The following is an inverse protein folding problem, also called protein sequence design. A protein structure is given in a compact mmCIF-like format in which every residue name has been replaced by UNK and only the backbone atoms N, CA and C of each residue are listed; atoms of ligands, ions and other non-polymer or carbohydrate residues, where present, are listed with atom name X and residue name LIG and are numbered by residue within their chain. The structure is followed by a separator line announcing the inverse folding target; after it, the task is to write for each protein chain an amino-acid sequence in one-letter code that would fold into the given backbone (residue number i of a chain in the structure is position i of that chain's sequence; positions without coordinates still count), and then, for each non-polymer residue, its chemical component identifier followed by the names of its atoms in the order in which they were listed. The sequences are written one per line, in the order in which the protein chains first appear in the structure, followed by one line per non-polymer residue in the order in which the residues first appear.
data_IF_581245416054
#
_entry.id   IF_581245416054
#
_cell.length_a   1.000
_cell.length_b   1.000
_cell.length_c   1.000
_cell.angle_alpha   90.00
_cell.angle_beta   90.00
_cell.angle_gamma   90.00
#
_symmetry.space_group_name_H-M   'P 1'
#
loop_
_entity.id
_entity.type
_entity.pdbx_description
1 polymer ?
#
# COMPACT_ATOMS: atom_id res chain seq x y z
N UNK A 1 -6.20 46.53 8.38
CA UNK A 1 -7.01 45.78 8.77
C UNK A 1 -8.40 45.83 8.00
N UNK A 2 -8.52 45.37 6.66
CA UNK A 2 -9.86 45.70 6.30
C UNK A 2 -10.87 44.58 6.73
N UNK A 3 -11.58 44.78 7.89
CA UNK A 3 -12.67 44.11 8.07
C UNK A 3 -13.62 43.34 7.39
N UNK A 4 -13.28 41.86 7.40
CA UNK A 4 -14.11 41.02 6.40
C UNK A 4 -15.69 40.98 6.56
N UNK A 5 -15.88 40.98 5.32
CA UNK A 5 -17.65 41.35 5.59
C UNK A 5 -18.39 39.71 6.36
N UNK A 6 -18.77 40.29 7.48
CA UNK A 6 -19.78 39.05 8.50
C UNK A 6 -20.22 37.93 7.45
N UNK A 7 -21.06 38.56 6.60
CA UNK A 7 -21.32 36.95 5.58
C UNK A 7 -20.12 35.93 4.97
N UNK A 8 -18.94 36.58 4.60
CA UNK A 8 -17.51 35.65 3.88
C UNK A 8 -17.00 34.81 5.40
N UNK A 9 -16.79 35.44 6.20
CA UNK A 9 -16.72 34.72 7.50
C UNK A 9 -17.50 34.06 8.02
N UNK A 10 -18.61 33.67 7.91
CA UNK A 10 -19.76 33.16 8.20
C UNK A 10 -19.62 31.92 7.20
N UNK A 11 -20.16 32.15 5.91
CA UNK A 11 -19.60 31.67 4.58
C UNK A 11 -18.05 30.55 4.78
N UNK A 12 -17.24 31.05 5.44
CA UNK A 12 -16.32 30.48 5.79
C UNK A 12 -15.99 29.62 7.14
N UNK A 13 -16.58 29.49 7.88
CA UNK A 13 -16.92 29.15 8.88
C UNK A 13 -17.87 27.77 8.55
N UNK A 14 -18.50 27.69 7.54
CA UNK A 14 -19.48 26.70 6.93
C UNK A 14 -18.53 26.08 5.78
N UNK A 15 -17.51 26.61 5.04
CA UNK A 15 -16.28 25.64 4.56
C UNK A 15 -15.77 24.92 5.55
N UNK A 16 -15.32 25.09 6.60
CA UNK A 16 -14.26 24.59 7.45
C UNK A 16 -15.59 23.57 8.37
N UNK A 17 -16.79 23.59 8.36
CA UNK A 17 -17.93 22.39 8.98
C UNK A 17 -18.09 21.35 7.54
N UNK A 18 -17.41 21.45 6.60
CA UNK A 18 -17.86 21.09 4.96
C UNK A 18 -18.89 21.73 5.18
N UNK A 19 -19.63 22.48 5.14
CA UNK A 19 -21.01 22.53 4.34
C UNK A 19 -21.11 23.33 3.19
N UNK A 20 -20.45 23.13 2.09
CA UNK A 20 -20.17 23.39 1.15
C UNK A 20 -21.41 24.21 0.40
N UNK A 21 -22.36 23.00 0.17
CA UNK A 21 -23.95 23.79 -0.42
C UNK A 21 -24.81 25.28 0.20
N UNK A 22 -24.79 24.93 1.89
CA UNK A 22 -25.02 26.25 2.71
C UNK A 22 -24.23 27.37 2.35
N UNK A 23 -23.12 27.04 2.15
CA UNK A 23 -21.76 28.04 2.00
C UNK A 23 -21.42 28.90 0.95
N UNK A 24 -22.23 27.93 -0.02
CA UNK A 24 -22.45 28.74 -1.58
C UNK A 24 -23.57 29.45 -2.15
N UNK A 25 -25.10 28.60 -1.14
CA UNK A 25 -25.85 29.67 -0.86
C UNK A 25 -25.83 30.78 -0.13
N UNK A 26 -25.08 31.08 0.34
CA UNK A 26 -24.71 32.35 1.37
C UNK A 26 -23.93 33.35 0.90
N UNK A 27 -23.33 32.37 0.01
CA UNK A 27 -21.99 33.73 -0.79
C UNK A 27 -22.52 33.75 -2.15
N UNK A 28 -23.69 32.83 -2.49
CA UNK A 28 -24.29 33.79 -3.90
C UNK A 28 -25.13 34.77 -3.75
N UNK A 29 -25.96 34.83 -2.70
CA UNK A 29 -26.75 35.81 -1.71
C UNK A 29 -26.03 36.87 -1.96
N UNK A 30 -25.06 36.94 -1.00
CA UNK A 30 -23.71 38.12 -0.79
C UNK A 30 -23.41 38.71 -2.15
N UNK A 31 -23.00 37.95 -3.88
CA UNK A 31 -22.75 37.70 -4.52
C UNK A 31 -23.92 38.48 -5.41
N UNK A 32 -24.57 38.34 -5.36
CA UNK A 32 -26.11 39.05 -6.22
C UNK A 32 -25.80 40.47 -5.48
N UNK A 33 -25.99 40.98 -4.33
CA UNK A 33 -25.58 42.50 -3.58
C UNK A 33 -24.43 42.52 -4.35
N UNK A 34 -23.43 42.11 -4.33
CA UNK A 34 -21.56 42.48 -4.56
C UNK A 34 -21.36 41.54 -5.66
N UNK A 35 -21.39 41.82 -6.29
CA UNK A 35 -20.58 40.70 -7.81
C UNK A 35 -19.48 40.82 -7.68
N UNK A 36 -18.91 42.16 -7.01
CA UNK A 36 -17.26 42.63 -7.40
C UNK A 36 -16.42 42.21 -6.43
N UNK A 37 -16.62 41.51 -5.26
CA UNK A 37 -16.30 40.24 -4.60
C UNK A 37 -15.68 39.44 -4.67
N UNK A 38 -14.01 39.93 -5.20
CA UNK A 38 -13.26 38.65 -5.89
C UNK A 38 -13.08 37.61 -4.67
N UNK A 39 -13.26 37.88 -3.27
CA UNK A 39 -13.30 36.75 -2.17
C UNK A 39 -14.21 35.65 -2.62
N UNK A 40 -15.23 36.23 -2.37
CA UNK A 40 -16.65 35.59 -2.19
C UNK A 40 -16.62 34.45 -3.54
N UNK A 41 -16.63 34.96 -4.87
CA UNK A 41 -16.13 34.34 -5.93
C UNK A 41 -15.08 33.26 -6.04
N UNK A 42 -13.75 33.05 -5.25
CA UNK A 42 -12.59 32.33 -4.66
C UNK A 42 -13.50 31.48 -3.94
N UNK A 43 -13.97 31.83 -2.60
CA UNK A 43 -14.81 30.89 -1.68
C UNK A 43 -15.92 30.07 -2.43
N UNK A 44 -16.67 30.62 -3.06
CA UNK A 44 -17.74 29.66 -4.55
C UNK A 44 -16.91 29.03 -5.11
N UNK A 45 -15.66 29.03 -5.51
CA UNK A 45 -15.10 28.24 -6.87
C UNK A 45 -14.48 27.17 -5.52
N UNK A 46 -13.94 27.06 -4.51
CA UNK A 46 -13.21 26.20 -3.86
C UNK A 46 -14.36 25.33 -2.89
N UNK A 47 -15.76 26.10 -2.83
CA UNK A 47 -16.94 24.94 -2.75
C UNK A 47 -17.13 23.97 -3.79
N UNK A 48 -16.86 24.83 -4.83
CA UNK A 48 -17.12 23.88 -6.15
C UNK A 48 -16.20 22.34 -6.19
N UNK A 49 -15.15 22.67 -6.40
CA UNK A 49 -13.94 22.21 -6.24
C UNK A 49 -14.04 20.90 -4.93
N UNK A 50 -14.80 21.51 -3.88
CA UNK A 50 -14.86 20.14 -2.21
C UNK A 50 -16.33 19.55 -3.18
N UNK A 51 -17.17 19.91 -4.02
CA UNK A 51 -18.14 19.18 -4.01
C UNK A 51 -18.20 18.83 -6.01
N UNK A 52 -16.67 18.26 -6.19
CA UNK A 52 -15.89 17.48 -7.40
C UNK A 52 -17.17 18.13 -8.60
N UNK A 53 -16.97 19.68 -8.49
CA UNK A 53 -17.55 20.47 -9.72
C UNK A 53 -16.61 20.99 -10.60
N UNK A 54 -15.50 21.03 -10.78
CA UNK A 54 -14.56 21.70 -11.49
C UNK A 54 -14.52 22.12 -12.42
N UNK A 55 -15.19 22.40 -13.64
CA UNK A 55 -15.68 23.58 -14.38
C UNK A 55 -16.37 24.58 -13.81
N UNK A 56 -16.87 24.34 -12.93
CA UNK A 56 -17.99 25.66 -12.31
C UNK A 56 -17.06 26.45 -11.20
N UNK A 57 -15.75 25.74 -10.53
CA UNK A 57 -14.94 26.38 -9.74
C UNK A 57 -14.30 27.23 -11.09
N UNK A 58 -13.98 26.86 -12.36
CA UNK A 58 -12.82 27.36 -13.32
C UNK A 58 -13.98 28.59 -13.48
N UNK A 59 -15.34 28.82 -13.94
CA UNK A 59 -16.31 29.76 -14.06
C UNK A 59 -15.94 31.04 -12.48
N UNK A 60 -15.97 30.27 -11.68
CA UNK A 60 -15.71 31.36 -10.46
C UNK A 60 -14.31 31.77 -10.68
N UNK A 61 -13.49 30.99 -10.99
CA UNK A 61 -11.92 31.70 -10.87
C UNK A 61 -11.69 32.75 -11.98
N UNK A 62 -12.60 32.72 -13.03
CA UNK A 62 -12.89 33.32 -13.97
C UNK A 62 -13.30 34.96 -13.59
N UNK A 63 -14.45 34.59 -13.35
CA UNK A 63 -15.18 36.16 -12.33
C UNK A 63 -14.12 36.62 -11.59
N UNK A 64 -13.35 35.86 -10.63
CA UNK A 64 -12.27 36.44 -9.91
C UNK A 64 -11.62 37.37 -10.62
N UNK A 65 -10.49 36.12 -11.51
CA UNK A 65 -9.46 37.15 -12.25
C UNK A 65 -9.79 37.87 -13.37
N UNK A 66 -11.13 38.07 -13.61
CA UNK A 66 -11.64 39.38 -14.62
C UNK A 66 -11.54 40.62 -14.20
N UNK A 67 -11.90 40.10 -12.78
CA UNK A 67 -12.28 41.26 -11.40
C UNK A 67 -10.72 41.75 -10.66
N UNK A 68 -9.77 40.99 -10.55
CA UNK A 68 -8.59 40.97 -9.78
C UNK A 68 -7.56 39.77 -10.67
N UNK A 69 -6.96 40.64 -11.55
CA UNK A 69 -6.24 39.19 -12.32
C UNK A 69 -4.85 38.80 -11.80
N UNK A 70 -4.45 39.85 -10.93
CA UNK A 70 -2.94 39.44 -10.00
C UNK A 70 -3.88 38.45 -8.61
N UNK A 71 -5.06 38.26 -8.68
CA UNK A 71 -5.49 37.75 -7.04
C UNK A 71 -4.95 36.66 -7.16
N UNK A 72 -3.59 36.42 -6.31
CA UNK A 72 -3.41 35.11 -5.95
C UNK A 72 -4.41 33.63 -5.31
N UNK A 73 -5.50 33.73 -4.46
CA UNK A 73 -6.44 33.09 -4.41
C UNK A 73 -7.24 32.51 -5.64
N UNK A 74 -7.50 33.31 -6.24
CA UNK A 74 -8.01 33.32 -7.99
C UNK A 74 -7.36 32.17 -8.66
N UNK A 75 -5.49 32.70 -8.91
CA UNK A 75 -5.12 32.24 -9.43
C UNK A 75 -4.36 31.08 -8.93
N UNK A 76 -4.25 30.54 -7.58
CA UNK A 76 -4.15 28.79 -7.13
C UNK A 76 -6.09 27.97 -7.33
N UNK A 77 -6.82 28.72 -6.91
CA UNK A 77 -8.20 28.15 -6.98
C UNK A 77 -8.01 27.83 -8.94
N UNK A 78 -7.86 28.87 -10.05
CA UNK A 78 -7.97 28.14 -11.13
C UNK A 78 -6.80 26.78 -11.45
N UNK A 79 -5.56 27.26 -10.88
CA UNK A 79 -4.93 26.12 -10.99
C UNK A 79 -5.32 24.70 -10.39
N UNK A 80 -5.66 24.44 -9.21
CA UNK A 80 -6.47 22.99 -8.45
C UNK A 80 -7.55 23.09 -9.13
N UNK A 81 -8.43 23.84 -9.75
CA UNK A 81 -9.51 23.59 -11.21
C UNK A 81 -9.09 22.82 -12.02
N UNK A 82 -8.08 23.10 -12.63
CA UNK A 82 -7.40 22.91 -13.78
C UNK A 82 -6.77 21.56 -13.72
N UNK A 83 -6.43 21.16 -12.40
CA UNK A 83 -5.74 19.47 -11.82
C UNK A 83 -6.30 18.88 -11.82
N UNK A 84 -7.87 19.02 -11.26
CA UNK A 84 -9.27 18.22 -11.01
C UNK A 84 -9.66 18.15 -12.62
N UNK A 85 -9.65 18.98 -13.71
CA UNK A 85 -10.21 18.17 -15.20
C UNK A 85 -9.74 17.21 -15.52
N UNK A 86 -10.39 16.10 -16.22
CA UNK A 86 -9.38 15.18 -16.46
C UNK A 86 -8.44 15.67 -18.23
N UNK A 87 -9.47 16.13 -18.74
CA UNK A 87 -8.64 16.74 -20.25
C UNK A 87 -7.82 18.12 -20.21
N UNK A 88 -8.14 19.02 -18.87
CA UNK A 88 -7.13 19.93 -18.84
C UNK A 88 -6.12 19.63 -17.42
N UNK A 89 -4.94 19.10 -18.38
CA UNK A 89 -3.84 18.92 -17.33
C UNK A 89 -3.01 20.02 -16.06
N UNK A 90 -1.72 19.14 -15.51
CA UNK A 90 -0.80 19.89 -14.96
C UNK A 90 -0.04 20.96 -16.01
N UNK A 91 -0.36 20.64 -17.87
CA UNK A 91 0.25 21.76 -18.71
C UNK A 91 -0.42 23.06 -18.85
N UNK A 92 -1.83 22.95 -18.23
CA UNK A 92 -2.40 24.69 -18.10
C UNK A 92 -2.22 25.08 -16.64
N UNK A 93 -2.16 24.26 -15.84
CA UNK A 93 -1.27 24.76 -14.25
C UNK A 93 -0.37 25.32 -14.42
N UNK A 94 0.55 24.32 -14.65
CA UNK A 94 1.75 25.15 -14.34
C UNK A 94 2.16 26.90 -14.79
N UNK A 95 1.55 27.17 -16.06
CA UNK A 95 1.81 28.44 -16.08
C UNK A 95 1.15 29.55 -14.85
N UNK A 96 0.02 29.06 -14.97
CA UNK A 96 -0.94 29.57 -13.87
C UNK A 96 -0.31 29.86 -12.47
N UNK A 97 0.45 28.62 -12.03
CA UNK A 97 1.06 28.72 -10.75
C UNK A 97 2.15 29.39 -10.80
N UNK A 98 3.25 29.28 -11.97
CA UNK A 98 3.96 30.21 -11.73
C UNK A 98 3.91 31.56 -11.93
N UNK A 99 2.47 32.42 -12.10
CA UNK A 99 2.13 33.44 -11.85
C UNK A 99 2.09 33.68 -10.59
N UNK A 100 1.04 32.94 -10.12
CA UNK A 100 0.67 32.75 -8.43
C UNK A 100 1.92 32.72 -7.68
N UNK A 101 2.85 32.06 -7.97
CA UNK A 101 4.10 32.22 -6.85
C UNK A 101 5.27 33.09 -7.52
N UNK A 102 5.14 34.35 -8.90
CA UNK A 102 5.39 35.33 -9.13
C UNK A 102 5.09 36.48 -8.10
N UNK A 103 3.67 36.17 -8.14
CA UNK A 103 2.72 37.39 -6.88
C UNK A 103 3.13 37.17 -5.65
N UNK A 104 2.86 36.47 -5.36
CA UNK A 104 3.38 35.42 -3.51
C UNK A 104 4.32 34.74 -3.92
N UNK A 105 5.77 34.88 -3.88
CA UNK A 105 6.93 33.75 -3.96
C UNK A 105 7.22 33.59 -1.90
N UNK A 106 6.63 33.89 -1.45
CA UNK A 106 6.71 33.69 0.12
C UNK A 106 5.42 32.56 0.73
N UNK A 107 4.04 32.36 -0.34
CA UNK A 107 3.57 31.32 0.40
C UNK A 107 3.94 29.80 0.10
N UNK A 108 4.07 29.24 0.99
CA UNK A 108 4.32 27.98 0.67
C UNK A 108 3.40 26.99 -0.24
N UNK A 109 2.33 27.28 -0.18
CA UNK A 109 1.29 26.24 -0.62
C UNK A 109 1.77 26.45 -2.27
N UNK A 110 1.88 27.65 -2.94
CA UNK A 110 1.98 28.07 -4.23
C UNK A 110 2.87 27.27 -4.48
N UNK A 111 4.02 27.13 -4.09
CA UNK A 111 5.55 27.08 -4.48
C UNK A 111 5.44 25.27 -4.34
N UNK A 112 4.66 24.48 -3.08
CA UNK A 112 4.37 23.38 -3.47
C UNK A 112 3.47 22.75 -4.65
N UNK A 113 2.02 23.25 -4.52
CA UNK A 113 1.79 23.02 -6.05
C UNK A 113 2.50 23.47 -7.60
N UNK A 114 3.48 24.41 -7.29
CA UNK A 114 4.14 24.34 -8.34
C UNK A 114 5.16 23.58 -8.44
N UNK A 115 5.70 23.31 -7.51
CA UNK A 115 6.62 21.97 -7.52
C UNK A 115 6.12 20.80 -8.01
N UNK A 116 5.19 20.22 -7.40
CA UNK A 116 4.14 19.36 -8.44
C UNK A 116 4.11 18.92 -9.56
N UNK A 117 3.66 20.75 -10.22
CA UNK A 117 3.13 20.67 -11.22
C UNK A 117 4.28 20.82 -12.20
N UNK A 118 5.48 21.30 -12.32
CA UNK A 118 6.56 21.30 -12.49
C UNK A 118 7.25 19.85 -12.76
N UNK A 119 7.07 19.11 -11.54
CA UNK A 119 7.67 17.61 -11.67
C UNK A 119 7.00 16.57 -12.98
N UNK A 120 5.76 16.71 -12.26
CA UNK A 120 4.87 15.70 -13.29
C UNK A 120 5.09 16.44 -14.63
N UNK A 121 5.46 17.65 -14.93
CA UNK A 121 4.84 18.26 -16.49
C UNK A 121 6.54 17.79 -17.26
N UNK A 122 8.00 17.74 -15.94
CA UNK A 122 9.04 17.15 -16.62
C UNK A 122 9.10 15.75 -16.88
N UNK A 123 8.55 15.16 -16.64
CA UNK A 123 8.29 13.58 -16.60
C UNK A 123 7.59 14.00 -18.19
N UNK A 124 6.51 14.31 -18.15
CA UNK A 124 5.61 14.25 -19.43
C UNK A 124 6.49 14.52 -20.81
N UNK A 125 7.43 15.81 -20.38
CA UNK A 125 8.22 16.38 -21.55
C UNK A 125 9.32 15.61 -21.87
N UNK A 126 10.16 14.83 -21.20
CA UNK A 126 10.98 13.82 -21.30
C UNK A 126 10.32 12.59 -21.94
N UNK A 127 9.38 12.11 -21.25
CA UNK A 127 8.79 10.65 -22.07
C UNK A 127 8.33 11.04 -24.07
N UNK A 128 7.88 13.07 -23.93
CA UNK A 128 7.95 12.94 -25.27
C UNK A 128 9.25 13.05 -26.19
N UNK A 129 9.83 13.90 -25.83
CA UNK A 129 11.29 14.11 -26.09
C UNK A 129 11.74 13.00 -26.46
N UNK A 130 11.98 11.46 -25.87
CA UNK A 130 12.90 10.67 -26.00
C UNK A 130 12.04 9.46 -26.96
N UNK A 131 10.78 9.36 -26.80
CA UNK A 131 9.65 8.31 -27.58
C UNK A 131 9.61 6.90 -26.95
N UNK A 132 10.33 7.19 -25.50
CA UNK A 132 10.53 5.81 -24.43
C UNK A 132 9.28 6.15 -23.72
N UNK A 133 9.04 5.12 -23.25
CA UNK A 133 8.32 4.63 -22.33
C UNK A 133 9.03 4.43 -20.50
N UNK A 134 10.40 4.06 -20.83
CA UNK A 134 10.89 3.83 -19.80
C UNK A 134 12.08 4.77 -19.26
N UNK A 135 11.51 5.63 -18.23
CA UNK A 135 12.69 6.58 -17.77
C UNK A 135 13.60 6.12 -16.89
N UNK A 136 15.26 6.06 -17.39
CA UNK A 136 16.02 5.93 -16.78
C UNK A 136 16.50 7.09 -15.42
N UNK A 137 17.06 6.42 -13.78
CA UNK A 137 17.16 7.07 -12.94
C UNK A 137 17.95 8.44 -13.17
N UNK A 138 19.14 8.24 -13.94
CA UNK A 138 19.77 9.62 -14.34
C UNK A 138 19.26 10.66 -15.12
N UNK A 139 18.42 9.87 -15.87
CA UNK A 139 17.17 10.95 -16.59
C UNK A 139 16.34 11.86 -15.36
N UNK A 140 16.00 11.27 -14.46
CA UNK A 140 14.90 11.45 -13.22
C UNK A 140 15.33 12.76 -12.05
N UNK A 141 17.10 12.46 -12.16
CA UNK A 141 17.78 13.22 -11.47
C UNK A 141 17.92 14.92 -11.89
N UNK A 142 17.88 14.92 -13.09
CA UNK A 142 18.24 16.05 -13.96
C UNK A 142 16.80 16.71 -14.09
N UNK A 143 15.50 15.82 -14.04
CA UNK A 143 14.50 16.29 -14.58
C UNK A 143 13.68 17.29 -13.31
N UNK A 144 14.40 16.71 -11.82
CA UNK A 144 13.64 16.90 -10.49
C UNK A 144 14.28 17.98 -10.38
N UNK A 145 15.43 19.15 -11.05
CA UNK A 145 16.17 19.91 -10.03
C UNK A 145 15.61 20.70 -9.67
N UNK A 146 14.55 21.46 -10.69
CA UNK A 146 13.94 22.44 -10.37
C UNK A 146 12.66 22.43 -9.22
N UNK A 147 12.12 21.34 -9.66
CA UNK A 147 10.86 20.31 -8.58
C UNK A 147 11.26 21.05 -7.19
N UNK A 148 12.34 19.77 -7.06
CA UNK A 148 13.07 19.49 -6.03
C UNK A 148 13.82 20.86 -5.10
N UNK A 149 14.44 22.07 -6.04
CA UNK A 149 14.19 23.16 -5.31
C UNK A 149 13.00 23.91 -4.84
N UNK A 150 12.00 24.03 -5.55
CA UNK A 150 10.65 24.74 -5.04
C UNK A 150 10.24 23.74 -4.27
N UNK A 151 9.71 22.57 -4.01
CA UNK A 151 10.03 21.73 -3.14
C UNK A 151 10.70 21.85 -1.54
N UNK A 152 11.88 22.32 -1.67
CA UNK A 152 12.05 22.66 -0.43
C UNK A 152 12.06 23.82 0.04
N UNK A 153 12.45 24.86 -0.98
CA UNK A 153 11.31 26.07 -0.05
C UNK A 153 10.08 26.31 0.40
N UNK A 154 9.07 25.69 -0.27
CA UNK A 154 7.85 25.30 0.21
C UNK A 154 7.98 24.52 1.97
N UNK A 155 8.78 23.85 1.77
CA UNK A 155 9.05 23.10 3.40
C UNK A 155 9.91 23.87 3.90
N UNK A 156 10.43 25.06 3.51
CA UNK A 156 11.12 26.35 4.09
C UNK A 156 10.19 27.42 4.28
N UNK A 157 9.03 27.90 3.99
CA UNK A 157 8.34 28.26 3.85
C UNK A 157 6.77 28.16 4.49
N UNK A 158 6.80 27.09 4.73
CA UNK A 158 5.80 25.99 5.46
C UNK A 158 6.00 24.60 6.23
N UNK A 159 6.82 24.57 7.57
CA UNK A 159 7.62 23.37 8.03
C UNK A 159 6.82 22.88 8.58
N UNK A 160 5.83 23.33 9.51
CA UNK A 160 4.24 22.28 9.65
C UNK A 160 3.58 22.24 8.82
N UNK A 161 3.43 22.11 8.10
CA UNK A 161 2.17 22.12 6.65
C UNK A 161 3.08 20.50 6.32
N UNK A 162 1.84 19.55 5.84
CA UNK A 162 2.34 18.30 5.40
C UNK A 162 2.78 18.14 3.62
N UNK A 163 1.58 19.21 3.09
CA UNK A 163 1.85 19.05 1.69
C UNK A 163 3.01 18.91 0.86
N UNK A 164 3.92 19.89 0.87
CA UNK A 164 5.31 20.19 0.97
C UNK A 164 6.15 19.09 1.02
N UNK A 165 6.35 18.52 2.18
CA UNK A 165 6.60 17.16 2.43
C UNK A 165 6.05 16.04 1.50
N UNK A 166 5.12 16.01 0.95
CA UNK A 166 4.43 15.22 0.68
C UNK A 166 4.99 14.82 -1.16
N UNK A 167 5.15 16.50 -1.26
CA UNK A 167 5.89 16.76 -2.99
C UNK A 167 6.72 16.16 -2.68
N UNK A 168 8.11 16.92 -2.01
CA UNK A 168 9.60 16.76 -1.72
C UNK A 168 9.15 15.32 -1.71
N UNK A 169 8.99 14.50 -0.94
CA UNK A 169 8.88 12.65 -0.93
C UNK A 169 8.58 12.07 -2.55
N UNK A 170 7.53 12.72 -3.17
CA UNK A 170 7.36 11.92 -3.99
C UNK A 170 8.28 12.46 -5.37
N UNK A 171 8.93 13.25 -5.54
CA UNK A 171 10.05 13.42 -6.37
C UNK A 171 11.04 13.08 -5.92
N UNK A 172 11.72 12.84 -4.71
CA UNK A 172 13.17 11.86 -4.25
C UNK A 172 12.51 10.43 -4.06
N UNK A 173 11.36 10.03 -3.80
CA UNK A 173 11.24 8.86 -4.66
C UNK A 173 11.61 8.53 -5.77
N UNK A 174 10.98 9.06 -6.57
CA UNK A 174 10.95 8.76 -8.42
C UNK A 174 12.51 9.15 -8.70
N UNK A 175 13.30 9.67 -8.00
CA UNK A 175 14.40 10.59 -8.41
C UNK A 175 15.45 9.15 -7.93
N UNK A 176 15.46 7.58 -7.11
CA UNK A 176 16.05 6.76 -6.69
C UNK A 176 16.85 7.74 -5.17
N UNK A 177 16.37 8.70 -4.48
CA UNK A 177 16.60 9.13 -3.49
C UNK A 177 16.12 8.42 -2.18
N UNK A 178 16.24 6.96 -2.41
CA UNK A 178 15.64 6.74 -1.22
C UNK A 178 15.60 6.90 0.02
N UNK A 179 17.00 7.28 0.51
CA UNK A 179 17.25 7.79 1.98
C UNK A 179 16.17 9.00 2.10
N UNK A 180 16.36 9.98 1.16
CA UNK A 180 15.95 11.08 1.09
C UNK A 180 14.29 11.08 1.46
N UNK A 181 14.08 10.46 0.62
CA UNK A 181 12.02 9.80 0.63
C UNK A 181 12.17 9.43 2.14
N UNK A 182 12.68 8.65 2.55
CA UNK A 182 12.71 7.89 4.12
C UNK A 182 12.73 8.89 5.28
N UNK A 183 13.41 9.91 5.03
CA UNK A 183 13.60 10.71 6.11
C UNK A 183 12.42 11.42 5.77
N UNK A 184 11.88 11.94 4.72
CA UNK A 184 11.00 13.06 4.92
C UNK A 184 9.41 12.01 4.88
N UNK A 185 9.10 10.32 4.76
CA UNK A 185 8.75 9.77 5.29
C UNK A 185 8.28 9.89 6.68
N UNK A 186 9.33 10.27 7.28
CA UNK A 186 9.35 10.50 8.86
C UNK A 186 9.05 12.00 9.33
N UNK A 187 9.30 12.31 8.77
CA UNK A 187 8.90 13.93 8.79
C UNK A 187 7.26 14.42 8.90
N UNK A 188 6.48 13.57 7.86
CA UNK A 188 5.49 13.51 8.15
C UNK A 188 4.30 12.77 9.00
N UNK A 189 5.07 11.70 9.65
CA UNK A 189 4.55 11.52 10.23
C UNK A 189 4.61 11.79 11.90
N UNK A 190 5.92 13.02 11.76
CA UNK A 190 6.03 13.55 13.26
C UNK A 190 4.77 14.81 13.36
N UNK A 191 4.32 15.21 11.98
CA UNK A 191 3.10 16.03 12.15
C UNK A 191 1.73 15.57 11.77
N UNK A 192 1.63 14.75 11.43
CA UNK A 192 0.42 13.60 11.10
C UNK A 192 0.60 12.20 11.10
N UNK A 193 0.93 11.92 12.84
CA UNK A 193 1.05 10.41 12.69
C UNK A 193 0.18 9.04 12.21
N UNK A 194 -1.30 9.78 11.60
CA UNK A 194 -2.38 9.11 11.31
C UNK A 194 -2.28 8.88 9.40
N UNK A 195 -1.40 9.76 9.19
CA UNK A 195 -0.97 9.47 7.80
C UNK A 195 -1.25 8.22 6.94
N UNK A 196 -1.84 8.15 6.28
CA UNK A 196 -2.06 6.69 6.22
C UNK A 196 -0.89 6.13 4.83
N UNK A 197 -0.89 7.31 4.04
CA UNK A 197 0.25 6.48 2.86
C UNK A 197 1.75 6.66 3.65
N UNK A 198 2.22 7.65 4.40
CA UNK A 198 3.50 7.53 4.85
C UNK A 198 3.76 6.26 6.21
N UNK A 199 2.74 5.77 6.85
CA UNK A 199 2.60 4.86 7.87
C UNK A 199 2.61 3.72 7.08
N UNK A 200 2.12 3.50 5.77
CA UNK A 200 1.96 1.99 4.86
C UNK A 200 3.56 2.27 4.46
N UNK A 201 3.98 3.29 4.08
CA UNK A 201 5.46 2.74 3.20
C UNK A 201 6.49 2.49 4.72
N UNK A 202 6.69 3.12 5.37
CA UNK A 202 7.47 2.90 6.51
C UNK A 202 6.89 1.64 6.98
N UNK A 203 5.46 0.98 7.36
CA UNK A 203 5.54 -0.24 7.59
C UNK A 203 5.96 -1.26 6.63
N UNK A 204 5.60 -0.84 5.36
CA UNK A 204 6.14 -1.82 4.19
C UNK A 204 7.76 -2.24 3.82
N UNK A 205 8.31 -1.21 4.74
CA UNK A 205 9.98 -1.22 4.68
C UNK A 205 10.12 -1.79 5.60
N UNK A 206 9.68 -1.84 6.93
CA UNK A 206 10.06 -2.71 7.85
C UNK A 206 9.48 -3.63 7.98
N UNK A 207 8.22 -4.17 7.00
CA UNK A 207 8.39 -6.05 7.07
C UNK A 207 8.97 -6.08 6.01
N UNK A 208 9.09 -5.56 4.94
CA UNK A 208 10.32 -6.58 4.03
C UNK A 208 12.20 -6.36 4.47
N UNK A 209 12.45 -5.33 5.61
CA UNK A 209 13.87 -5.59 5.81
C UNK A 209 14.04 -7.19 6.12
N UNK A 210 15.86 -7.36 5.78
CA UNK A 210 16.08 -8.20 5.24
C UNK A 210 15.97 -8.94 7.00
N UNK A 211 15.72 -10.91 7.11
CA UNK A 211 15.71 -11.16 8.57
C UNK A 211 14.13 -10.88 9.09
N UNK A 212 13.40 -10.27 8.82
CA UNK A 212 12.05 -10.25 9.24
C UNK A 212 11.51 -11.57 8.37
N UNK A 213 10.59 -12.19 9.43
CA UNK A 213 10.33 -13.21 9.36
C UNK A 213 8.56 -12.94 9.04
N UNK A 214 8.47 -13.59 8.44
CA UNK A 214 6.37 -13.60 7.67
C UNK A 214 5.85 -13.07 8.79
N UNK A 215 5.79 -14.05 10.18
CA UNK A 215 5.30 -13.71 11.35
C UNK A 215 5.27 -11.96 11.65
N UNK A 216 6.61 -11.71 12.01
CA UNK A 216 6.82 -10.35 12.45
C UNK A 216 6.46 -9.70 11.21
N UNK A 217 6.61 -9.85 9.89
CA UNK A 217 5.80 -8.72 8.76
C UNK A 217 4.26 -8.52 9.13
N UNK A 218 3.68 -9.95 9.46
CA UNK A 218 2.22 -10.04 9.68
C UNK A 218 1.89 -8.91 11.07
N UNK A 219 2.67 -8.61 12.10
CA UNK A 219 2.43 -8.32 13.13
C UNK A 219 2.31 -6.47 13.06
N UNK A 220 3.55 -6.45 11.69
CA UNK A 220 4.08 -5.14 11.65
C UNK A 220 2.86 -4.42 10.90
N UNK A 221 2.06 -5.06 9.74
CA UNK A 221 1.42 -4.54 8.88
C UNK A 221 -0.38 -4.73 10.03
N UNK A 222 -0.61 -5.77 10.16
CA UNK A 222 -1.66 -5.32 11.29
C UNK A 222 -1.44 -4.10 12.58
N UNK A 223 -0.93 -4.10 12.76
CA UNK A 223 0.19 -3.16 13.98
C UNK A 223 -0.68 -1.51 13.26
N UNK A 224 0.39 -1.18 11.46
CA UNK A 224 -0.22 -0.72 11.09
C UNK A 224 -1.71 -0.24 10.50
N UNK A 225 -2.54 -1.12 10.22
CA UNK A 225 -3.54 -1.33 9.83
C UNK A 225 -4.58 -1.18 11.18
N UNK A 226 -3.79 -1.33 12.50
CA UNK A 226 -4.86 -0.73 13.96
C UNK A 226 -4.59 1.28 13.91
N UNK A 227 -3.72 1.50 13.20
CA UNK A 227 -3.64 3.22 13.06
C UNK A 227 -4.45 3.47 11.36
N UNK A 228 -4.28 3.01 10.81
CA UNK A 228 -4.67 3.49 9.01
C UNK A 228 -5.32 2.30 8.83
N UNK A 229 -6.86 1.71 9.03
CA UNK A 229 -7.56 0.28 9.06
C UNK A 229 -8.12 0.62 7.52
N UNK A 230 -8.27 1.78 6.87
CA UNK A 230 -8.60 1.82 5.30
C UNK A 230 -7.29 1.53 3.83
N UNK A 231 -6.57 1.03 4.70
CA UNK A 231 -5.24 1.47 3.87
C UNK A 231 -5.05 -0.08 2.83
N UNK A 232 -5.39 -0.30 2.15
CA UNK A 232 -5.11 -1.19 0.88
C UNK A 232 -3.80 -1.95 0.62
N UNK A 233 -2.81 -0.99 0.67
CA UNK A 233 -1.32 -1.34 0.64
C UNK A 233 -0.97 -2.22 1.87
N UNK A 234 -1.27 -2.05 2.84
CA UNK A 234 -0.80 -2.18 3.90
C UNK A 234 -2.26 -3.96 4.47
N UNK A 235 -3.48 -4.06 3.93
CA UNK A 235 -4.29 -5.07 4.05
C UNK A 235 -3.71 -5.92 2.64
N UNK A 236 -3.15 -5.50 1.88
CA UNK A 236 -2.06 -6.65 1.24
C UNK A 236 -1.20 -6.83 1.10
N UNK A 237 -0.16 -6.25 2.02
CA UNK A 237 0.98 -6.35 2.55
C UNK A 237 0.82 -7.88 3.61
N UNK A 238 -0.27 -7.62 4.61
CA UNK A 238 -0.83 -8.25 5.69
C UNK A 238 -1.16 -9.84 4.88
N UNK A 239 -2.00 -9.74 3.85
CA UNK A 239 -2.77 -10.70 3.04
C UNK A 239 -1.36 -11.47 2.88
N UNK A 240 0.10 -10.51 1.92
CA UNK A 240 1.01 -11.32 1.77
C UNK A 240 1.93 -12.21 2.53
N UNK A 241 2.12 -11.67 3.25
CA UNK A 241 3.10 -11.89 4.97
C UNK A 241 1.94 -13.56 5.54
N UNK A 242 0.83 -13.03 5.55
CA UNK A 242 0.02 -14.34 6.08
C UNK A 242 -0.22 -15.65 4.95
N UNK A 243 -0.05 -15.58 3.60
CA UNK A 243 -0.06 -16.34 2.92
C UNK A 243 1.44 -17.37 2.88
N UNK A 244 2.42 -16.43 3.08
CA UNK A 244 4.13 -16.35 3.63
C UNK A 244 4.16 -17.66 4.87
N UNK A 245 3.26 -17.60 5.46
CA UNK A 245 2.99 -18.50 6.87
C UNK A 245 2.68 -19.30 7.02
N UNK A 246 1.45 -19.12 6.05
CA UNK A 246 0.55 -20.66 5.57
C UNK A 246 1.12 -21.43 4.27
N UNK A 247 2.06 -21.08 3.32
CA UNK A 247 3.16 -21.56 3.25
C UNK A 247 3.85 -22.70 3.59
N UNK A 248 4.27 -22.09 4.78
CA UNK A 248 5.64 -22.78 5.69
C UNK A 248 4.39 -24.25 6.00
N UNK A 249 3.04 -24.41 6.43
CA UNK A 249 2.62 -25.64 6.70
C UNK A 249 3.07 -27.01 6.45
N UNK A 250 3.32 -26.58 4.39
CA UNK A 250 3.27 -27.80 3.42
C UNK A 250 4.71 -28.29 4.02
N UNK A 251 5.71 -27.71 4.47
CA UNK A 251 6.96 -28.09 4.91
C UNK A 251 6.80 -29.26 5.62
N UNK A 252 6.19 -29.08 6.75
CA UNK A 252 5.74 -29.55 7.92
C UNK A 252 5.09 -31.06 7.76
N UNK A 253 3.84 -30.81 6.82
CA UNK A 253 3.45 -31.86 6.28
C UNK A 253 4.02 -32.73 5.26
N UNK A 254 4.93 -32.27 4.25
CA UNK A 254 6.12 -32.93 3.90
C UNK A 254 7.02 -33.78 4.72
N UNK A 255 7.53 -33.08 6.02
CA UNK A 255 8.34 -33.74 7.07
C UNK A 255 7.61 -35.23 7.55
N UNK A 256 6.41 -34.89 8.12
CA UNK A 256 5.41 -36.04 8.11
C UNK A 256 5.62 -37.31 7.32
N UNK A 257 5.23 -36.90 5.68
CA UNK A 257 5.29 -38.11 5.15
C UNK A 257 6.82 -38.34 4.58
N UNK A 258 7.74 -37.70 4.78
CA UNK A 258 9.08 -38.21 4.62
C UNK A 258 9.12 -39.13 6.01
N UNK A 259 8.68 -39.11 7.24
CA UNK A 259 8.89 -39.32 8.17
C UNK A 259 8.13 -40.95 7.70
N UNK A 260 7.14 -41.01 7.58
CA UNK A 260 6.24 -41.99 7.00
C UNK A 260 6.78 -43.31 6.37
N UNK A 261 7.41 -42.35 4.74
CA UNK A 261 8.30 -42.79 4.27
C UNK A 261 9.15 -43.80 5.13
N UNK A 262 10.07 -43.21 5.65
CA UNK A 262 11.43 -43.89 6.51
C UNK A 262 10.85 -45.25 7.27
N UNK A 263 9.83 -44.71 8.52
CA UNK A 263 9.49 -45.76 9.42
C UNK A 263 8.79 -47.18 8.74
N UNK A 264 8.32 -46.82 7.69
CA UNK A 264 8.05 -48.18 6.72
C UNK A 264 9.07 -48.51 5.92
N UNK A 265 9.91 -47.98 5.77
CA UNK A 265 11.18 -49.04 5.03
C UNK A 265 10.59 -49.35 3.63
N UNK A 266 9.72 -47.68 2.69
CA UNK A 266 9.06 -47.87 2.05
C UNK A 266 9.64 -48.13 0.47
N UNK A 267 10.94 -47.54 0.57
CA UNK A 267 11.81 -48.00 -0.38
C UNK A 267 13.25 -48.42 -0.28
N UNK A 268 13.83 -49.16 -0.96
CA UNK A 268 14.69 -50.23 -0.79
C UNK A 268 15.70 -49.09 -0.65
N UNK A 269 16.98 -49.31 0.54
CA UNK A 269 18.41 -48.42 0.00
C UNK A 269 19.76 -49.67 -0.04
N UNK A 270 20.09 -49.87 -0.98
CA UNK A 270 21.44 -50.65 -1.36
C UNK A 270 21.96 -51.20 0.06
N UNK A 271 21.88 -52.65 0.44
CA UNK A 271 22.43 -52.37 1.77
C UNK A 271 22.01 -53.02 2.84
N UNK A 272 20.53 -52.60 3.26
CA UNK A 272 19.84 -52.27 3.92
C UNK A 272 18.56 -53.87 3.71
N UNK A 273 18.49 -54.98 4.45
CA UNK A 273 17.38 -55.42 4.80
C UNK A 273 16.16 -54.88 5.10
N UNK A 274 15.04 -55.24 4.07
CA UNK A 274 13.95 -54.25 4.29
C UNK A 274 12.85 -54.78 4.97
N UNK A 275 12.18 -53.95 6.38
CA UNK A 275 11.33 -54.47 7.28
C UNK A 275 10.63 -55.27 6.74
N UNK A 276 9.98 -56.56 7.38
CA UNK A 276 8.81 -57.41 7.14
C UNK A 276 7.58 -56.23 7.32
N UNK A 277 6.10 -56.48 6.14
CA UNK A 277 5.35 -55.81 6.56
C UNK A 277 4.33 -57.07 7.04
N UNK A 278 3.22 -56.76 8.05
CA UNK A 278 2.53 -55.75 8.35
C UNK A 278 3.65 -55.22 9.62
N UNK A 279 3.72 -54.18 10.34
CA UNK A 279 5.12 -53.31 11.25
C UNK A 279 3.70 -53.34 12.23
N UNK A 280 4.36 -53.92 13.96
CA UNK A 280 3.62 -54.12 15.00
C UNK A 280 2.74 -53.26 15.17
N UNK A 281 1.65 -53.43 15.70
CA UNK A 281 0.96 -51.71 16.59
C UNK A 281 1.73 -51.05 17.74
N UNK A 282 2.39 -51.24 17.58
CA UNK A 282 3.68 -50.13 18.57
C UNK A 282 4.31 -49.53 17.57
N UNK A 283 5.22 -49.66 16.64
CA UNK A 283 5.61 -49.04 15.96
C UNK A 283 4.79 -48.17 15.04
N UNK A 284 3.40 -48.17 14.87
CA UNK A 284 2.69 -48.12 14.07
C UNK A 284 2.45 -46.64 14.80
N UNK A 285 1.97 -47.09 16.58
CA UNK A 285 1.89 -45.71 17.18
C UNK A 285 2.66 -45.16 17.41
N UNK A 286 3.96 -45.61 17.39
CA UNK A 286 5.31 -44.39 17.52
C UNK A 286 5.55 -43.65 16.62
N UNK A 287 4.86 -43.94 15.57
CA UNK A 287 4.99 -42.69 14.54
C UNK A 287 4.32 -41.30 14.86
N UNK A 288 3.14 -41.32 16.24
CA UNK A 288 2.18 -40.33 16.36
C UNK A 288 3.26 -39.40 17.06
N UNK A 289 4.37 -39.94 17.64
CA UNK A 289 5.37 -38.98 18.64
C UNK A 289 5.74 -38.05 17.69
N UNK A 290 6.59 -38.28 17.34
CA UNK A 290 7.41 -36.72 16.30
C UNK A 290 6.74 -36.59 15.26
N UNK A 291 5.57 -37.14 14.92
CA UNK A 291 4.49 -35.89 13.80
C UNK A 291 3.75 -34.82 14.67
N UNK A 292 3.21 -35.57 16.55
CA UNK A 292 2.99 -34.22 17.32
C UNK A 292 3.62 -33.39 17.64
N UNK A 293 5.20 -33.80 17.96
CA UNK A 293 6.16 -33.03 18.54
C UNK A 293 6.47 -32.26 16.81
N UNK A 294 6.55 -32.24 15.67
CA UNK A 294 6.78 -31.38 14.49
C UNK A 294 5.52 -30.67 14.56
N UNK A 295 4.10 -31.00 15.07
CA UNK A 295 3.25 -30.40 14.74
C UNK A 295 3.13 -29.18 16.30
N UNK A 296 3.25 -30.13 17.23
CA UNK A 296 3.15 -28.53 18.18
C UNK A 296 4.74 -27.64 18.69
N UNK A 297 5.40 -28.26 17.85
CA UNK A 297 6.91 -27.21 17.89
C UNK A 297 6.58 -26.62 16.57
N UNK A 298 5.94 -26.69 15.10
CA UNK A 298 5.69 -25.82 14.34
C UNK A 298 4.28 -24.96 14.82
N UNK A 299 3.80 -25.18 15.16
CA UNK A 299 2.38 -24.16 16.02
C UNK A 299 3.07 -23.48 16.81
N UNK A 300 3.47 -23.79 17.97
CA UNK A 300 3.95 -23.25 18.94
C UNK A 300 5.17 -21.81 18.57
N UNK A 301 6.07 -22.40 17.41
CA UNK A 301 7.20 -21.32 16.98
C UNK A 301 6.29 -20.36 15.75
N UNK A 302 5.15 -20.80 15.43
CA UNK A 302 4.56 -19.81 14.28
C UNK A 302 3.48 -19.24 14.49
N UNK A 303 2.53 -19.91 15.86
CA UNK A 303 1.59 -19.62 16.29
C UNK A 303 1.24 -18.87 17.66
N UNK A 304 2.04 -18.81 18.58
CA UNK A 304 1.62 -19.29 20.27
C UNK A 304 1.40 -17.64 20.64
N UNK A 305 1.86 -17.03 19.83
CA UNK A 305 1.83 -15.46 20.45
C UNK A 305 1.21 -14.76 19.20
N UNK A 306 -0.32 -14.38 18.18
CA UNK A 306 -1.16 -13.85 17.31
C UNK A 306 -1.28 -12.77 17.88
N UNK A 307 -1.18 -11.64 17.48
CA UNK A 307 -2.58 -10.10 17.84
C UNK A 307 -3.64 -10.49 16.44
N UNK A 308 -4.89 -10.49 17.33
CA UNK A 308 -6.28 -10.46 17.23
C UNK A 308 -6.27 -9.98 15.64
N UNK A 309 -6.27 -8.94 15.32
CA UNK A 309 -5.77 -8.83 13.74
C UNK A 309 -5.55 -9.92 12.62
N UNK A 310 -4.01 -10.52 12.89
CA UNK A 310 -3.68 -11.22 12.31
C UNK A 310 -4.44 -12.53 12.49
N UNK A 311 -5.20 -13.39 13.63
CA UNK A 311 -6.18 -14.46 13.60
C UNK A 311 -7.07 -14.22 12.47
N UNK A 312 -8.06 -12.83 12.65
CA UNK A 312 -9.26 -12.72 11.80
C UNK A 312 -8.83 -12.86 10.65
N UNK A 313 -7.40 -12.42 10.05
CA UNK A 313 -6.66 -12.38 8.59
C UNK A 313 -6.65 -13.64 8.06
N UNK A 314 -6.21 -14.55 8.89
CA UNK A 314 -5.65 -15.87 8.75
C UNK A 314 -7.90 -16.41 8.08
N UNK A 315 -9.00 -15.92 8.54
CA UNK A 315 -10.03 -16.54 8.51
C UNK A 315 -10.21 -16.27 7.58
N UNK A 316 -10.02 -14.54 7.14
CA UNK A 316 -10.92 -14.01 6.31
C UNK A 316 -10.26 -14.39 5.00
N UNK A 317 -8.60 -14.79 4.69
CA UNK A 317 -7.62 -15.49 3.82
C UNK A 317 -8.55 -16.52 3.49
N UNK A 318 -8.52 -17.46 4.23
CA UNK A 318 -9.52 -18.88 3.73
C UNK A 318 -10.68 -18.30 3.19
N UNK A 319 -11.19 -17.61 3.62
CA UNK A 319 -12.68 -17.50 2.70
C UNK A 319 -12.71 -17.01 1.57
N UNK A 320 -11.56 -16.05 1.40
CA UNK A 320 -11.51 -14.99 0.57
C UNK A 320 -10.84 -15.73 -1.11
N UNK A 321 -9.80 -16.16 -0.47
CA UNK A 321 -8.41 -16.95 -1.08
C UNK A 321 -8.41 -18.15 -1.89
N UNK A 322 -8.29 -18.25 -2.95
CA UNK A 322 -8.06 -19.33 -3.75
C UNK A 322 -7.16 -20.34 -3.45
N UNK A 323 -5.64 -19.30 -3.36
CA UNK A 323 -4.43 -20.19 -3.09
C UNK A 323 -4.24 -20.53 -1.52
N UNK A 324 -4.93 -19.57 -0.97
CA UNK A 324 -4.62 -19.77 0.88
C UNK A 324 -5.49 -20.98 1.34
N UNK A 325 -6.43 -21.65 0.57
CA UNK A 325 -7.19 -22.95 0.57
C UNK A 325 -6.61 -24.21 0.26
N UNK A 326 -5.62 -23.70 -1.02
CA UNK A 326 -5.32 -25.06 -2.00
C UNK A 326 -4.04 -25.34 -0.72
N UNK A 327 -2.88 -24.27 -0.02
CA UNK A 327 -2.29 -24.73 0.16
C UNK A 327 -2.29 -25.74 1.47
N UNK A 328 -3.39 -24.58 2.22
CA UNK A 328 -4.10 -25.55 3.93
C UNK A 328 -4.86 -27.23 3.22
N UNK A 329 -5.46 -27.06 1.69
CA UNK A 329 -5.86 -28.29 1.52
C UNK A 329 -4.42 -29.44 0.85
N UNK A 330 -3.65 -29.04 0.34
CA UNK A 330 -2.75 -29.90 0.35
C UNK A 330 -1.70 -30.34 1.49
N UNK A 331 -1.77 -29.53 2.54
CA UNK A 331 -0.77 -29.76 3.84
C UNK A 331 -1.48 -30.91 4.36
N UNK A 332 -2.95 -30.89 4.31
CA UNK A 332 -3.97 -31.78 5.17
C UNK A 332 -4.30 -32.87 4.14
N UNK A 333 -3.77 -32.85 2.96
CA UNK A 333 -3.92 -34.06 1.94
C UNK A 333 -2.73 -34.63 2.32
N UNK A 334 -1.37 -34.18 2.37
CA UNK A 334 -0.18 -34.96 2.54
C UNK A 334 -0.09 -35.26 3.96
N UNK A 335 -0.58 -34.81 4.67
CA UNK A 335 -1.06 -35.15 6.07
C UNK A 335 -1.92 -36.46 6.28
N UNK A 336 -2.38 -36.53 5.35
CA UNK A 336 -3.74 -37.46 5.11
C UNK A 336 -3.26 -39.08 4.15
N UNK A 337 -2.33 -38.87 3.49
CA UNK A 337 -1.60 -40.03 2.96
C UNK A 337 -0.57 -40.30 4.04
N UNK A 338 0.24 -39.66 4.62
CA UNK A 338 1.22 -40.04 5.89
C UNK A 338 0.61 -40.44 7.21
N UNK A 339 -0.59 -40.14 7.32
CA UNK A 339 -1.41 -41.06 8.42
C UNK A 339 -1.60 -42.78 7.81
N UNK A 340 -2.17 -42.46 6.35
CA UNK A 340 -2.33 -43.90 5.52
C UNK A 340 -1.39 -44.72 5.60
N UNK A 341 -0.29 -44.18 5.12
CA UNK A 341 1.05 -44.64 5.04
C UNK A 341 1.70 -45.33 6.40
N UNK A 342 1.19 -44.59 7.78
CA UNK A 342 2.14 -45.18 8.85
C UNK A 342 1.17 -46.38 9.91
N UNK A 343 -0.61 -45.43 9.52
CA UNK A 343 -1.71 -46.34 10.26
C UNK A 343 -1.83 -47.28 10.07
N UNK A 344 -2.20 -48.25 8.17
CA UNK A 344 -2.75 -48.96 7.77
C UNK A 344 -1.96 -50.33 7.88
N UNK A 345 -2.22 -51.59 8.46
CA UNK A 345 -1.35 -52.49 8.00
C UNK A 345 -1.46 -53.24 6.70
N UNK A 346 -0.69 -52.50 6.20
CA UNK A 346 0.15 -52.90 4.68
C UNK A 346 0.34 -54.45 4.71
N UNK A 347 0.17 -55.29 3.72
CA UNK A 347 1.09 -56.45 3.11
C UNK A 347 1.82 -56.22 1.92
N UNK A 348 1.55 -55.00 1.29
CA UNK A 348 2.45 -54.92 0.01
C UNK A 348 2.84 -53.57 0.02
N UNK A 349 4.09 -53.31 -0.72
CA UNK A 349 4.49 -51.61 -0.25
C UNK A 349 3.89 -51.03 -2.04
N UNK A 350 3.25 -51.32 -2.82
CA UNK A 350 3.40 -50.75 -4.04
C UNK A 350 2.27 -49.82 -3.65
N UNK A 351 0.96 -49.98 -2.87
CA UNK A 351 -0.29 -48.67 -2.43
C UNK A 351 0.30 -47.78 -1.63
N UNK A 352 1.03 -47.93 -0.65
CA UNK A 352 1.51 -47.12 0.34
C UNK A 352 3.14 -46.13 -0.73
N UNK A 353 3.59 -46.53 -1.61
CA UNK A 353 4.46 -45.79 -2.21
C UNK A 353 4.12 -44.99 -3.21
N UNK A 354 2.35 -45.32 -3.49
CA UNK A 354 1.36 -44.75 -4.68
C UNK A 354 1.29 -43.55 -3.89
N UNK A 355 0.67 -43.73 -2.61
CA UNK A 355 -0.09 -42.69 -1.53
C UNK A 355 1.07 -41.72 -1.17
N UNK A 356 2.30 -42.29 -1.25
CA UNK A 356 3.46 -41.33 -0.59
C UNK A 356 3.59 -40.57 -2.08
N UNK A 357 3.75 -41.03 -3.19
CA UNK A 357 4.00 -39.94 -4.31
C UNK A 357 2.60 -39.01 -4.54
N UNK A 358 1.44 -39.31 -4.20
CA UNK A 358 0.95 -38.90 -4.24
C UNK A 358 0.22 -38.05 -3.61
N UNK A 359 1.09 -37.74 -2.03
CA UNK A 359 1.07 -36.30 -1.13
C UNK A 359 2.07 -36.01 -1.60
N UNK A 360 3.37 -36.23 -1.75
CA UNK A 360 4.36 -35.67 -2.26
C UNK A 360 4.51 -34.71 -3.83
N UNK A 361 3.75 -35.12 -4.83
CA UNK A 361 3.91 -34.91 -6.09
C UNK A 361 3.65 -33.39 -6.27
N UNK A 362 2.00 -33.49 -6.14
CA UNK A 362 1.15 -32.23 -5.99
C UNK A 362 1.53 -30.88 -5.04
N UNK A 363 2.66 -31.20 -4.23
CA UNK A 363 2.51 -30.07 -2.72
C UNK A 363 3.74 -29.85 -3.87
N UNK A 364 4.88 -30.62 -4.06
CA UNK A 364 5.97 -29.77 -4.10
C UNK A 364 6.12 -29.35 -5.69
N UNK A 365 5.01 -29.52 -6.33
CA UNK A 365 4.78 -28.80 -7.93
C UNK A 365 4.38 -27.49 -7.84
N UNK A 366 3.42 -27.27 -6.86
CA UNK A 366 3.35 -25.91 -6.14
C UNK A 366 4.11 -25.38 -5.28
N UNK A 367 4.76 -26.11 -4.47
CA UNK A 367 6.06 -25.44 -3.65
C UNK A 367 6.80 -24.54 -4.97
N UNK A 368 7.29 -25.51 -6.14
CA UNK A 368 8.35 -24.99 -6.87
C UNK A 368 7.77 -23.71 -7.75
N UNK A 369 6.02 -23.77 -8.22
CA UNK A 369 5.16 -23.22 -8.96
C UNK A 369 5.56 -21.48 -8.11
N UNK A 370 5.15 -21.69 -6.75
CA UNK A 370 5.38 -20.44 -6.03
C UNK A 370 6.62 -19.69 -5.44
N UNK A 371 7.49 -20.72 -5.69
CA UNK A 371 8.92 -20.02 -5.87
C UNK A 371 9.43 -19.57 -7.30
N UNK A 372 8.43 -18.93 -8.42
CA UNK A 372 9.03 -18.07 -9.41
C UNK A 372 8.17 -17.13 -9.46
N UNK A 373 7.40 -16.97 -8.69
CA UNK A 373 6.27 -15.81 -8.67
C UNK A 373 6.87 -14.76 -7.57
N UNK A 374 7.99 -15.44 -7.06
CA UNK A 374 8.53 -14.59 -5.72
C UNK A 374 10.10 -14.17 -6.27
N UNK A 375 10.82 -14.57 -7.62
CA UNK A 375 11.62 -13.85 -7.82
C UNK A 375 11.12 -12.97 -8.74
#
# INVERSE_FOLDING_TARGET
MTTLHPTIEQAQGLIELERYDQARALLGQHLAEDPGDVRAWVKVGYCHLNTQRPQQALESAGQALELAPEDYGALILRAEALIRVPSRSWREAEPVLREAVRIDPHHWYGCAMLADAVWRMSVVRYAKATATQELQHHDVARLSGEAADLAVEAIRLGPEEVYPLEVARSIAGFSGKSAVADQLDRAILRLDPTHVEALARQTGKAADAPGVKAVQAADLYASGLAAAPDSDSMQRGLDQATYRMLRGMRWLALLCLGLAGVMTDLFAVEGEVQRELPLSLGQRLWYLVPVTAIWIVGALLRYRRRRTGVRLNVQSLMRRGRWARLVVAQAAWSMLCALLIAQVPWTDRLLPQVLFWAGLTPTFATIWFDRKKAR
#
